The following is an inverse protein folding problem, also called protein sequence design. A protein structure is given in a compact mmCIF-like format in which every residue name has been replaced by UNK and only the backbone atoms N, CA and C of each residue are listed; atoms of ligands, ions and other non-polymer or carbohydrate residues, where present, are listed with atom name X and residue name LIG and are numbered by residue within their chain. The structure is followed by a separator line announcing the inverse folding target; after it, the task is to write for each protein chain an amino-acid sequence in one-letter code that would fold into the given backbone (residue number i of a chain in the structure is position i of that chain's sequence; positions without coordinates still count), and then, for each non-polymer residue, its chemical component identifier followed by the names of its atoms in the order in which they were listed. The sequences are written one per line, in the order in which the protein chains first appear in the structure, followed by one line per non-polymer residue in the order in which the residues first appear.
data_IF_077513440658
#
_entry.id   IF_077513440658
#
_cell.length_a   1.000
_cell.length_b   1.000
_cell.length_c   1.000
_cell.angle_alpha   90.00
_cell.angle_beta   90.00
_cell.angle_gamma   90.00
#
_symmetry.space_group_name_H-M   'P 1'
#
loop_
_entity.id
_entity.type
_entity.pdbx_description
1 polymer ?
#
# COMPACT_ATOMS: atom_id res chain seq x y z
N UNK A 1 -20.97 -6.38 -4.18
CA UNK A 1 -19.74 -7.17 -5.00
C UNK A 1 -18.86 -6.32 -3.89
N UNK A 2 -18.38 -7.49 -3.49
CA UNK A 2 -16.87 -7.38 -2.32
C UNK A 2 -15.63 -7.42 -3.61
N UNK A 3 -15.39 -5.42 -3.88
CA UNK A 3 -14.76 -5.21 -4.29
C UNK A 3 -12.61 -5.15 -3.57
N UNK A 4 -12.77 -6.00 -2.33
CA UNK A 4 -11.91 -5.92 -1.23
C UNK A 4 -10.87 -7.05 -2.04
N UNK A 5 -9.13 -6.28 -1.75
CA UNK A 5 -8.54 -7.29 -2.39
C UNK A 5 -7.93 -8.39 -1.30
N UNK A 6 -7.42 -9.32 -1.41
CA UNK A 6 -6.92 -9.90 -0.59
C UNK A 6 -5.27 -9.46 -0.43
N UNK A 7 -4.65 -9.93 0.78
CA UNK A 7 -3.39 -9.89 1.32
C UNK A 7 -2.33 -10.38 0.00
N UNK A 8 -2.80 -11.83 -0.60
CA UNK A 8 -1.92 -11.80 -2.28
C UNK A 8 -2.45 -10.95 -2.87
N UNK A 9 -3.71 -10.56 -3.15
CA UNK A 9 -3.85 -10.15 -4.46
C UNK A 9 -3.40 -8.38 -4.54
N UNK A 10 -3.08 -7.58 -3.04
CA UNK A 10 -2.13 -6.46 -2.80
C UNK A 10 -0.56 -7.19 -2.99
N UNK A 11 -0.17 -8.16 -2.66
CA UNK A 11 1.34 -8.24 -2.90
C UNK A 11 1.23 -8.63 -4.22
N UNK A 12 1.01 -9.21 -5.34
CA UNK A 12 0.51 -9.54 -6.69
C UNK A 12 0.69 -7.94 -7.31
N UNK A 13 -0.06 -7.02 -6.72
CA UNK A 13 0.31 -5.77 -7.44
C UNK A 13 1.42 -4.92 -6.92
N UNK A 14 1.80 -4.80 -5.79
CA UNK A 14 2.98 -4.72 -5.45
C UNK A 14 4.09 -5.10 -6.57
N UNK A 15 4.29 -6.30 -6.63
CA UNK A 15 5.20 -7.39 -7.41
C UNK A 15 4.87 -6.65 -9.09
N UNK A 16 3.79 -6.01 -9.24
CA UNK A 16 3.94 -5.66 -10.75
C UNK A 16 4.57 -4.24 -10.89
N UNK A 17 4.15 -3.80 -9.91
CA UNK A 17 4.54 -1.95 -9.57
C UNK A 17 5.95 -1.88 -9.57
N UNK A 18 6.91 -2.86 -8.92
CA UNK A 18 8.42 -3.08 -9.20
C UNK A 18 8.69 -4.06 -9.80
N UNK A 19 8.47 -4.80 -10.74
CA UNK A 19 8.89 -5.39 -11.76
C UNK A 19 9.96 -4.83 -13.11
N UNK A 20 10.67 -5.38 -13.58
CA UNK A 20 11.27 -4.95 -14.64
C UNK A 20 10.56 -5.02 -16.21
N UNK A 21 10.35 -4.00 -17.08
CA UNK A 21 9.42 -4.43 -18.41
C UNK A 21 10.52 -5.36 -19.04
N UNK A 22 9.41 -7.12 -19.24
CA UNK A 22 10.22 -8.24 -19.82
C UNK A 22 10.56 -8.91 -18.56
N UNK A 23 10.31 -8.77 -17.02
CA UNK A 23 10.13 -9.94 -16.52
C UNK A 23 9.12 -10.71 -16.34
N UNK A 24 9.08 -11.84 -16.03
CA UNK A 24 8.39 -12.72 -16.11
C UNK A 24 7.62 -12.71 -14.85
N UNK A 25 5.64 -13.06 -14.59
CA UNK A 25 5.21 -12.78 -13.23
C UNK A 25 5.95 -13.95 -12.71
N UNK A 26 6.03 -13.70 -11.46
CA UNK A 26 5.62 -14.50 -10.58
C UNK A 26 4.85 -15.36 -10.13
N UNK A 27 4.78 -16.92 -9.48
CA UNK A 27 3.34 -17.85 -9.06
C UNK A 27 2.44 -16.92 -8.28
N UNK A 28 2.62 -16.13 -7.96
CA UNK A 28 2.17 -15.07 -6.99
C UNK A 28 0.94 -14.46 -8.02
N UNK A 29 1.76 -13.46 -9.13
CA UNK A 29 1.13 -12.78 -9.78
C UNK A 29 -0.03 -13.25 -10.82
N UNK A 30 0.48 -14.44 -11.35
CA UNK A 30 -0.14 -15.67 -12.62
C UNK A 30 -1.22 -15.75 -11.45
N UNK A 31 -1.07 -16.92 -10.40
CA UNK A 31 -2.37 -16.95 -9.51
C UNK A 31 -3.18 -16.05 -9.93
N UNK A 32 -2.99 -15.04 -9.26
CA UNK A 32 -4.23 -13.68 -8.86
C UNK A 32 -4.46 -12.97 -10.59
N UNK A 33 -3.64 -12.80 -11.43
CA UNK A 33 -3.41 -12.57 -12.72
C UNK A 33 -5.15 -11.96 -13.15
N UNK A 34 -5.91 -13.48 -13.45
CA UNK A 34 -7.12 -13.54 -14.15
C UNK A 34 -8.02 -12.66 -12.76
N UNK A 35 -8.10 -12.54 -12.01
CA UNK A 35 -9.26 -12.02 -11.02
C UNK A 35 -8.65 -10.45 -10.74
N UNK A 36 -7.27 -10.50 -10.90
CA UNK A 36 -7.30 -8.79 -10.73
C UNK A 36 -7.35 -7.89 -12.34
N UNK A 37 -7.43 -8.53 -13.44
CA UNK A 37 -7.96 -7.87 -14.99
C UNK A 37 -9.35 -7.70 -14.56
N UNK A 38 -10.09 -9.22 -14.29
CA UNK A 38 -11.98 -8.98 -14.28
C UNK A 38 -11.90 -7.86 -13.26
N UNK A 39 -11.06 -7.91 -12.33
CA UNK A 39 -11.59 -6.48 -11.42
C UNK A 39 -10.76 -4.61 -11.74
N UNK A 40 -10.40 -4.98 -13.22
CA UNK A 40 -9.56 -4.03 -13.60
C UNK A 40 -8.64 -3.17 -12.90
N UNK A 41 -7.60 -3.90 -11.93
CA UNK A 41 -6.57 -3.24 -11.27
C UNK A 41 -5.37 -3.42 -12.19
N UNK A 42 -5.15 -4.28 -13.04
CA UNK A 42 -4.29 -4.78 -13.85
C UNK A 42 -4.90 -4.87 -15.83
N UNK A 43 -3.25 -4.84 -16.40
CA UNK A 43 -3.89 -5.10 -17.81
C UNK A 43 -2.28 -5.81 -17.94
N UNK A 44 -3.09 -7.09 -19.00
CA UNK A 44 -2.05 -7.91 -19.66
C UNK A 44 -1.28 -7.80 -20.94
N UNK A 45 -0.29 -7.55 -21.26
CA UNK A 45 0.60 -6.65 -22.45
C UNK A 45 0.63 -8.04 -23.00
N UNK A 46 1.10 -8.14 -24.58
CA UNK A 46 0.94 -9.28 -25.78
C UNK A 46 2.08 -9.23 -25.08
N UNK A 47 3.55 -9.69 -24.70
CA UNK A 47 4.69 -10.06 -23.88
C UNK A 47 4.29 -10.79 -23.08
N UNK A 48 3.13 -10.89 -22.57
CA UNK A 48 2.89 -11.64 -21.18
C UNK A 48 2.92 -11.25 -20.11
N UNK A 49 3.53 -9.66 -20.03
CA UNK A 49 3.50 -8.70 -19.08
C UNK A 49 2.22 -8.16 -18.60
N UNK A 50 2.17 -7.83 -17.12
CA UNK A 50 1.54 -7.14 -16.43
C UNK A 50 1.75 -6.05 -16.09
N UNK A 51 1.11 -4.74 -16.06
CA UNK A 51 0.80 -3.41 -16.29
C UNK A 51 -0.62 -3.08 -14.77
N UNK A 52 -0.08 -2.31 -13.98
CA UNK A 52 -1.23 -1.58 -13.32
C UNK A 52 -1.58 -0.81 -13.76
N UNK A 53 -3.26 -0.71 -14.16
CA UNK A 53 -3.96 0.42 -14.51
C UNK A 53 -4.13 1.33 -13.42
N UNK A 54 -4.97 2.50 -13.68
CA UNK A 54 -4.93 3.41 -12.71
C UNK A 54 -5.50 3.29 -11.83
N UNK A 55 -6.93 2.81 -11.75
CA UNK A 55 -7.23 2.40 -10.36
C UNK A 55 -6.44 0.86 -9.88
N UNK A 56 -5.74 0.27 -10.10
CA UNK A 56 -4.48 -0.39 -9.34
C UNK A 56 -3.60 0.32 -8.90
N UNK A 57 -3.10 0.82 -9.32
CA UNK A 57 -2.58 1.89 -9.08
C UNK A 57 -2.88 2.84 -7.89
N UNK A 58 -3.53 3.75 -7.75
CA UNK A 58 -4.40 4.34 -6.75
C UNK A 58 -4.70 3.29 -5.59
N UNK A 59 -5.12 2.17 -5.52
CA UNK A 59 -5.16 1.14 -4.86
C UNK A 59 -4.55 0.73 -4.17
N UNK A 60 -3.28 0.27 -4.55
CA UNK A 60 -2.29 -0.07 -4.16
C UNK A 60 -1.44 1.31 -3.57
N UNK A 61 -1.92 2.37 -3.98
CA UNK A 61 -1.06 3.64 -3.35
C UNK A 61 -1.55 4.23 -1.72
N UNK A 62 -2.73 4.01 -1.73
CA UNK A 62 -3.95 4.27 -0.66
C UNK A 62 -3.76 2.73 0.21
N UNK A 63 -3.23 1.41 -0.07
CA UNK A 63 -2.77 0.40 0.95
C UNK A 63 -1.47 0.68 1.67
N UNK A 64 -0.85 1.47 0.48
CA UNK A 64 0.91 1.94 0.62
C UNK A 64 0.48 2.84 2.05
N UNK A 65 -0.26 3.83 1.62
CA UNK A 65 -0.56 4.99 2.83
C UNK A 65 -0.74 4.07 4.42
N UNK A 66 -1.89 3.46 4.52
CA UNK A 66 -1.94 2.69 5.32
C UNK A 66 -1.18 2.21 6.33
N UNK A 67 -0.72 1.15 5.45
CA UNK A 67 0.81 0.58 5.66
C UNK A 67 2.12 1.51 6.46
N UNK A 68 2.20 2.53 6.15
CA UNK A 68 2.47 3.49 6.42
C UNK A 68 2.33 4.16 7.88
N UNK A 69 1.23 4.36 7.98
CA UNK A 69 0.78 4.78 9.18
C UNK A 69 0.99 3.73 9.92
N UNK A 70 0.63 2.62 10.35
CA UNK A 70 0.97 1.06 10.58
C UNK A 70 2.47 1.11 10.84
N UNK A 71 3.28 1.16 10.12
CA UNK A 71 4.69 0.97 10.41
C UNK A 71 4.40 2.27 11.15
N UNK A 72 4.11 3.27 11.33
CA UNK A 72 5.01 4.80 12.52
C UNK A 72 4.07 4.36 13.56
N UNK A 73 3.08 3.87 13.27
CA UNK A 73 2.76 3.33 14.79
C UNK A 73 3.51 2.50 15.81
N UNK A 74 3.70 1.78 14.70
CA UNK A 74 4.36 0.40 15.68
C UNK A 74 5.60 0.77 15.65
N UNK A 75 6.65 1.75 15.01
CA UNK A 75 7.75 2.33 15.79
C UNK A 75 7.75 2.91 16.98
N UNK A 76 6.68 3.62 16.98
CA UNK A 76 6.85 4.51 17.86
C UNK A 76 6.89 3.49 19.25
N UNK A 77 5.90 2.46 19.45
CA UNK A 77 6.09 1.46 20.70
C UNK A 77 7.04 0.71 20.65
N UNK A 78 7.71 0.49 19.64
CA UNK A 78 8.62 -0.79 19.42
C UNK A 78 10.31 -0.15 19.87
N UNK A 79 10.15 1.13 19.78
CA UNK A 79 11.48 2.17 20.01
C UNK A 79 12.67 1.31 18.77
N UNK A 80 12.57 0.44 18.18
CA UNK A 80 13.85 -0.21 17.75
C UNK A 80 14.27 0.14 16.03
N UNK A 81 13.56 1.24 15.33
CA UNK A 81 13.99 1.99 14.06
C UNK A 81 13.19 2.60 14.07
N UNK A 82 13.64 4.20 13.02
CA UNK A 82 13.04 4.90 12.56
C UNK A 82 12.27 4.02 11.35
N UNK A 83 10.41 4.64 11.01
CA UNK A 83 9.52 4.00 10.08
C UNK A 83 10.28 4.42 8.86
N UNK A 84 10.39 3.79 8.21
CA UNK A 84 11.41 4.33 6.50
C UNK A 84 9.67 4.05 5.35
N UNK A 85 9.29 5.10 5.18
CA UNK A 85 8.54 5.18 4.28
C UNK A 85 9.09 6.07 2.86
N UNK A 86 7.84 5.31 1.91
CA UNK A 86 8.57 5.64 0.42
C UNK A 86 8.23 7.16 0.74
N UNK A 87 8.81 7.98 -0.35
CA UNK A 87 8.88 9.35 -0.23
C UNK A 87 7.13 9.74 -0.70
N UNK A 88 6.92 9.00 -1.91
CA UNK A 88 5.41 9.72 -2.22
C UNK A 88 4.56 9.70 -1.10
N UNK A 89 4.22 8.52 -0.94
CA UNK A 89 3.68 8.10 0.70
C UNK A 89 3.72 8.90 1.49
N UNK A 90 5.42 9.07 1.92
CA UNK A 90 5.52 10.16 3.20
C UNK A 90 5.16 11.77 3.28
N UNK A 91 5.37 12.38 1.22
CA UNK A 91 4.86 13.52 1.37
C UNK A 91 3.28 13.69 1.23
N UNK A 92 2.81 12.74 0.73
CA UNK A 92 0.99 12.33 0.78
C UNK A 92 0.69 12.30 2.08
N UNK A 93 0.75 11.69 3.17
CA UNK A 93 0.49 11.71 4.79
C UNK A 93 1.08 12.80 5.33
N UNK A 94 2.03 13.99 5.04
CA UNK A 94 2.44 14.97 5.33
C UNK A 94 1.60 15.91 5.08
N UNK A 95 1.41 15.93 3.69
CA UNK A 95 0.41 17.21 3.32
C UNK A 95 -1.19 17.09 3.70
N UNK A 96 -1.28 15.52 4.29
CA UNK A 96 -2.54 15.73 5.11
C UNK A 96 -2.41 15.87 6.29
N UNK A 97 -1.61 15.99 6.94
CA UNK A 97 -1.45 16.65 8.51
C UNK A 97 -1.33 14.86 9.01
N UNK A 98 -0.91 14.18 8.75
CA UNK A 98 -0.72 12.66 9.70
C UNK A 98 -0.27 12.15 10.45
N UNK A 99 1.20 12.20 9.88
CA UNK A 99 2.29 12.13 9.86
C UNK A 99 2.93 13.70 10.41
N UNK A 100 3.88 14.09 11.11
CA UNK A 100 5.08 14.93 11.27
C UNK A 100 6.80 14.01 11.38
N UNK A 101 7.64 15.36 10.54
CA UNK A 101 9.08 14.95 10.60
C UNK A 101 9.43 14.53 11.98
N UNK A 102 10.15 13.91 12.25
CA UNK A 102 11.12 13.95 13.42
C UNK A 102 12.37 14.61 13.62
N UNK A 103 13.18 14.32 14.47
CA UNK A 103 14.66 14.54 14.80
C UNK A 103 15.66 13.91 14.29
N UNK A 104 15.14 12.43 14.22
CA UNK A 104 15.82 11.20 13.44
C UNK A 104 15.91 11.53 11.97
N UNK A 105 17.33 11.14 11.41
CA UNK A 105 16.91 10.91 10.35
C UNK A 105 16.27 9.97 8.95
N UNK A 106 15.14 10.52 8.56
CA UNK A 106 13.84 9.81 8.40
C UNK A 106 12.90 9.18 8.80
N UNK A 107 12.86 9.96 10.19
CA UNK A 107 12.23 9.18 11.34
C UNK A 107 10.83 10.25 10.91
N UNK A 108 9.44 9.76 11.14
CA UNK A 108 8.38 10.35 10.87
C UNK A 108 7.40 9.53 12.31
N UNK A 109 6.69 11.17 12.88
CA UNK A 109 5.68 10.60 14.06
C UNK A 109 4.26 10.70 13.61
N UNK A 110 3.52 9.68 13.96
CA UNK A 110 1.92 10.37 13.65
C UNK A 110 1.70 11.25 14.43
N UNK A 111 0.76 11.87 14.20
CA UNK A 111 0.44 13.57 14.32
C UNK A 111 -1.44 12.84 15.29
N UNK A 112 -1.89 13.38 16.00
CA UNK A 112 -3.31 13.41 16.60
C UNK A 112 -4.09 12.67 15.44
N UNK A 113 -4.41 13.42 14.78
CA UNK A 113 -4.78 13.46 13.55
C UNK A 113 -4.87 11.96 12.99
N UNK A 114 -3.49 11.53 13.16
CA UNK A 114 -3.31 10.79 12.16
C UNK A 114 -3.18 9.52 12.87
N UNK A 115 -3.15 9.17 14.26
CA UNK A 115 -3.77 8.22 14.87
C UNK A 115 -5.07 8.07 15.18
N UNK A 116 -5.90 8.78 14.88
CA UNK A 116 -7.19 9.13 15.12
C UNK A 116 -7.97 8.59 13.71
N UNK A 117 -7.47 8.81 12.53
CA UNK A 117 -7.59 8.15 11.48
C UNK A 117 -7.39 6.87 11.11
N UNK A 118 -6.15 6.38 11.98
CA UNK A 118 -5.34 4.93 11.74
C UNK A 118 -6.78 4.23 12.44
N UNK A 119 -7.09 4.67 13.73
CA UNK A 119 -7.74 3.74 14.01
C UNK A 119 -9.71 3.73 13.94
N UNK A 120 -9.66 5.01 13.27
CA UNK A 120 -11.28 4.65 12.54
C UNK A 120 -11.30 3.95 11.64
N UNK A 121 -9.58 3.55 10.27
CA UNK A 121 -9.55 2.71 9.37
C UNK A 121 -9.45 0.97 9.77
N UNK A 122 -9.29 0.90 11.23
CA UNK A 122 -8.84 -0.20 11.42
C UNK A 122 -10.65 -0.25 11.77
N UNK A 123 -11.60 0.45 12.58
CA UNK A 123 -12.71 -0.01 13.27
C UNK A 123 -13.74 -0.20 11.93
N UNK A 124 -13.18 0.23 10.54
CA UNK A 124 -14.24 -0.47 9.73
C UNK A 124 -13.63 -1.47 8.71
N UNK A 125 -12.11 -1.66 9.08
CA UNK A 125 -11.50 -3.10 8.47
C UNK A 125 -12.05 -4.49 9.16
N UNK A 126 -12.17 -4.39 10.88
CA UNK A 126 -12.68 -5.16 11.61
C UNK A 126 -14.43 -5.21 11.58
N UNK A 127 -14.95 -4.34 10.91
CA UNK A 127 -16.38 -4.99 11.15
C UNK A 127 -16.85 -5.93 9.88
N UNK A 128 -16.93 -7.07 9.91
CA UNK A 128 -17.23 -8.26 8.53
C UNK A 128 -18.75 -7.71 8.34
N UNK A 129 -18.52 -7.29 6.88
CA UNK A 129 -19.89 -6.82 6.00
C UNK A 129 -20.86 -8.00 6.25
#
# INVERSE_FOLDING_TARGET
MDDSLTKDEFAALAEIRQAKKGQRASACVARNAKRLIGLKYIAAGRDGAFALTEKGQQTLFVKRCIDGLRTVANAAVVAAAPASLETDVATFLSRKGLIAPTAEPRGFALTERGRESLADIEAREDKPA
#
